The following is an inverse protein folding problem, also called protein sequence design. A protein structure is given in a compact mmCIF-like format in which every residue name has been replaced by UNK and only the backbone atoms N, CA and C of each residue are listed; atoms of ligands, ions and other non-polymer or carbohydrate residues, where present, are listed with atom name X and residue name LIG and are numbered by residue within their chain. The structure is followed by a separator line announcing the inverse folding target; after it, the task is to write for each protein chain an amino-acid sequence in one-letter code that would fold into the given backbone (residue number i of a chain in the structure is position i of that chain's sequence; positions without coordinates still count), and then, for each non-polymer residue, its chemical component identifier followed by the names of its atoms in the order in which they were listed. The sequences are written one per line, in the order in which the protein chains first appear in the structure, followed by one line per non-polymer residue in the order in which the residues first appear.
data_IF_795206712417
#
_entry.id   IF_795206712417
#
_cell.length_a   1.000
_cell.length_b   1.000
_cell.length_c   1.000
_cell.angle_alpha   90.00
_cell.angle_beta   90.00
_cell.angle_gamma   90.00
#
_symmetry.space_group_name_H-M   'P 1'
#
loop_
_entity.id
_entity.type
_entity.pdbx_description
1 polymer ?
#
# COMPACT_ATOMS: atom_id res chain seq x y z
N UNK A 1 13.08 -28.66 -20.65
CA UNK A 1 13.07 -27.77 -21.85
C UNK A 1 14.57 -26.69 -22.35
N UNK A 2 15.44 -26.75 -20.84
CA UNK A 2 16.51 -25.72 -21.28
C UNK A 2 17.64 -25.86 -21.65
N UNK A 3 17.94 -27.68 -22.12
CA UNK A 3 18.95 -27.78 -22.92
C UNK A 3 18.77 -27.80 -24.47
N UNK A 4 17.58 -27.57 -24.87
CA UNK A 4 17.01 -27.53 -26.41
C UNK A 4 16.94 -26.30 -26.85
N UNK A 5 17.14 -24.92 -25.83
CA UNK A 5 16.96 -23.58 -25.76
C UNK A 5 18.38 -23.37 -26.04
N UNK A 6 18.96 -23.45 -24.92
CA UNK A 6 20.76 -23.09 -25.17
C UNK A 6 21.44 -23.62 -26.50
N UNK A 7 21.07 -25.27 -27.24
CA UNK A 7 21.73 -25.20 -27.99
C UNK A 7 20.64 -24.49 -29.09
N UNK A 8 19.78 -24.27 -29.34
CA UNK A 8 19.19 -23.39 -30.33
C UNK A 8 19.78 -22.05 -30.10
N UNK A 9 19.98 -21.04 -29.02
CA UNK A 9 20.79 -19.66 -28.93
C UNK A 9 22.29 -20.02 -29.41
N UNK A 10 22.76 -20.81 -28.79
CA UNK A 10 24.39 -21.40 -29.52
C UNK A 10 24.43 -21.82 -30.99
N UNK A 11 23.19 -22.33 -31.68
CA UNK A 11 23.20 -22.72 -33.26
C UNK A 11 23.10 -21.47 -33.94
N UNK A 12 22.06 -20.52 -33.24
CA UNK A 12 21.52 -18.63 -33.52
C UNK A 12 22.82 -17.75 -33.91
N UNK A 13 23.58 -18.17 -32.49
CA UNK A 13 24.89 -17.33 -32.18
C UNK A 13 25.96 -17.68 -33.17
N UNK A 14 26.46 -18.93 -33.22
CA UNK A 14 27.16 -19.90 -34.58
C UNK A 14 27.08 -19.28 -35.08
N UNK A 15 25.76 -19.31 -35.97
CA UNK A 15 25.30 -19.23 -37.80
C UNK A 15 25.62 -17.50 -37.79
N UNK A 16 25.15 -16.84 -36.97
CA UNK A 16 25.13 -15.27 -37.20
C UNK A 16 27.12 -14.86 -36.74
N UNK A 17 27.40 -15.16 -36.13
CA UNK A 17 28.80 -15.23 -35.88
C UNK A 17 29.95 -15.58 -37.51
N UNK A 18 29.63 -16.72 -37.62
CA UNK A 18 30.17 -17.38 -39.03
C UNK A 18 29.40 -16.46 -40.08
N UNK A 19 28.56 -16.30 -39.94
CA UNK A 19 27.45 -15.56 -41.29
C UNK A 19 28.45 -13.81 -41.61
N UNK A 20 28.86 -13.29 -40.40
CA UNK A 20 29.87 -12.40 -40.38
C UNK A 20 31.45 -12.93 -40.54
N UNK A 21 31.83 -13.87 -40.18
CA UNK A 21 33.01 -14.05 -41.49
C UNK A 21 33.34 -14.21 -42.85
N UNK A 22 31.66 -14.10 -43.36
CA UNK A 22 32.09 -14.04 -45.23
C UNK A 22 32.18 -12.58 -45.31
N UNK A 23 31.87 -11.33 -44.38
CA UNK A 23 31.85 -10.20 -44.62
C UNK A 23 33.53 -9.30 -44.48
N UNK A 24 34.42 -10.50 -43.72
CA UNK A 24 35.94 -10.04 -43.02
C UNK A 24 37.11 -10.66 -44.44
N UNK A 25 36.37 -11.21 -45.56
CA UNK A 25 37.24 -11.58 -46.74
C UNK A 25 38.68 -11.24 -47.20
N UNK A 26 38.39 -9.80 -46.93
CA UNK A 26 39.48 -9.01 -46.84
C UNK A 26 40.12 -7.51 -45.83
N UNK A 27 39.96 -8.63 -45.01
CA UNK A 27 40.85 -8.03 -44.05
C UNK A 27 42.34 -9.19 -43.77
N UNK A 28 43.03 -8.59 -43.75
CA UNK A 28 44.48 -9.09 -43.15
C UNK A 28 44.30 -9.56 -42.17
N UNK A 29 44.49 -11.59 -42.85
CA UNK A 29 44.54 -12.43 -41.49
C UNK A 29 44.78 -12.21 -40.56
N UNK A 30 46.04 -11.58 -39.78
CA UNK A 30 46.81 -11.66 -38.22
C UNK A 30 45.48 -11.00 -37.78
N UNK A 31 44.86 -9.97 -38.31
CA UNK A 31 43.68 -9.07 -37.28
C UNK A 31 42.73 -9.76 -37.05
N UNK A 32 42.18 -10.67 -38.13
CA UNK A 32 40.65 -11.52 -38.35
C UNK A 32 41.11 -12.54 -36.97
N UNK A 33 42.40 -13.42 -36.52
CA UNK A 33 42.86 -14.26 -36.11
C UNK A 33 43.06 -13.63 -34.22
N UNK A 34 43.41 -12.03 -34.42
CA UNK A 34 43.84 -11.59 -33.09
C UNK A 34 42.32 -11.32 -32.84
N UNK A 35 41.62 -10.94 -33.44
CA UNK A 35 39.84 -10.27 -32.97
C UNK A 35 39.03 -11.94 -32.69
N UNK A 36 39.09 -12.82 -33.46
CA UNK A 36 38.87 -14.18 -32.95
C UNK A 36 39.36 -14.78 -31.67
N UNK A 37 40.59 -14.58 -31.55
CA UNK A 37 41.25 -14.90 -30.15
C UNK A 37 40.38 -14.23 -28.87
N UNK A 38 39.95 -12.67 -29.32
CA UNK A 38 39.62 -11.85 -28.80
C UNK A 38 38.32 -12.07 -28.06
N UNK A 39 37.41 -12.58 -29.24
CA UNK A 39 35.67 -13.23 -28.71
C UNK A 39 36.01 -14.58 -27.98
N UNK A 40 36.78 -15.13 -28.48
CA UNK A 40 37.35 -16.85 -27.79
C UNK A 40 37.35 -16.64 -25.84
N UNK A 41 38.29 -15.73 -26.06
CA UNK A 41 38.81 -14.92 -24.78
C UNK A 41 37.35 -14.30 -23.45
N UNK A 42 36.69 -13.71 -24.35
CA UNK A 42 35.21 -13.29 -23.71
C UNK A 42 33.97 -14.25 -23.86
N UNK A 43 34.51 -15.37 -24.45
CA UNK A 43 32.76 -16.29 -24.32
C UNK A 43 32.91 -16.60 -23.15
N UNK A 44 34.13 -16.97 -21.98
CA UNK A 44 33.97 -17.42 -20.94
C UNK A 44 33.17 -16.53 -19.65
N UNK A 45 33.34 -15.20 -20.18
CA UNK A 45 32.62 -14.02 -19.35
C UNK A 45 31.22 -14.23 -19.63
N UNK A 46 30.71 -13.80 -20.77
CA UNK A 46 29.33 -13.88 -21.22
C UNK A 46 28.88 -15.68 -20.93
N UNK A 47 29.28 -16.72 -21.03
CA UNK A 47 28.53 -17.99 -20.47
C UNK A 47 28.54 -18.11 -18.88
N UNK A 48 29.09 -17.71 -18.24
CA UNK A 48 29.27 -18.06 -16.55
C UNK A 48 29.02 -16.97 -15.91
N UNK A 49 27.82 -15.63 -16.49
CA UNK A 49 27.70 -14.81 -15.66
C UNK A 49 26.09 -14.49 -14.58
N UNK A 50 25.49 -15.77 -14.79
CA UNK A 50 24.40 -15.89 -13.98
C UNK A 50 24.78 -16.30 -12.50
N UNK A 51 24.95 -15.51 -11.80
CA UNK A 51 25.27 -15.37 -10.35
C UNK A 51 23.59 -15.46 -9.96
N UNK A 52 24.12 -16.26 -8.62
CA UNK A 52 22.36 -16.26 -7.99
C UNK A 52 23.08 -15.85 -6.28
N UNK A 53 22.09 -15.96 -5.87
CA UNK A 53 22.04 -15.53 -4.41
C UNK A 53 20.85 -16.79 -3.16
N UNK A 54 21.15 -17.00 -2.72
CA UNK A 54 20.49 -17.83 -1.30
C UNK A 54 20.32 -17.32 -0.21
N UNK A 55 18.92 -17.45 -0.29
CA UNK A 55 18.38 -16.66 1.40
C UNK A 55 19.01 -17.77 2.52
N UNK A 56 18.61 -17.52 3.86
CA UNK A 56 18.54 -18.38 4.89
C UNK A 56 17.24 -19.38 4.68
N UNK A 57 17.54 -20.21 5.56
CA UNK A 57 16.40 -21.13 5.84
C UNK A 57 15.40 -20.44 6.87
N UNK A 58 14.39 -20.51 6.29
CA UNK A 58 13.37 -19.85 7.33
C UNK A 58 11.90 -20.55 7.49
N UNK A 59 11.52 -20.41 8.26
CA UNK A 59 10.22 -21.21 8.62
C UNK A 59 9.10 -20.61 7.39
N UNK A 60 8.37 -21.57 7.13
CA UNK A 60 7.86 -21.12 5.82
C UNK A 60 6.83 -22.84 5.25
N UNK A 61 6.11 -22.67 4.28
CA UNK A 61 5.59 -23.28 3.85
C UNK A 61 5.66 -23.49 2.10
N UNK A 62 5.31 -24.87 1.82
CA UNK A 62 5.35 -25.01 -0.19
C UNK A 62 4.06 -26.07 -0.07
N UNK A 63 3.38 -25.49 -1.15
CA UNK A 63 1.85 -26.15 -1.77
C UNK A 63 2.45 -26.40 -3.11
N UNK A 64 2.25 -27.81 -2.75
CA UNK A 64 2.45 -28.48 -4.17
C UNK A 64 1.24 -27.94 -5.16
N UNK A 65 1.76 -28.71 -6.51
CA UNK A 65 0.32 -28.35 -7.38
C UNK A 65 -0.78 -29.87 -7.53
N UNK A 66 -0.35 -30.65 -6.54
CA UNK A 66 -1.84 -31.36 -6.22
C UNK A 66 -2.24 -31.01 -5.10
N UNK A 67 -2.01 -29.77 -4.13
CA UNK A 67 -3.05 -29.40 -3.16
C UNK A 67 -2.02 -29.38 -2.08
N UNK A 68 -1.16 -30.69 -1.91
CA UNK A 68 -0.58 -30.92 -0.83
C UNK A 68 0.36 -30.11 -0.02
N UNK A 69 -0.13 -29.54 0.98
CA UNK A 69 0.37 -28.39 1.74
C UNK A 69 1.61 -28.84 2.67
N UNK A 70 3.00 -28.33 2.62
CA UNK A 70 3.96 -28.90 3.87
C UNK A 70 4.95 -27.47 4.00
N UNK A 71 4.53 -27.53 5.94
CA UNK A 71 5.33 -26.43 6.39
C UNK A 71 6.92 -27.13 7.07
N UNK A 72 7.38 -26.11 7.09
CA UNK A 72 8.81 -26.64 7.26
C UNK A 72 9.70 -25.24 7.40
N UNK A 73 10.95 -25.42 7.10
CA UNK A 73 12.16 -24.74 6.52
C UNK A 73 11.99 -24.30 5.46
N UNK A 74 12.29 -22.80 4.42
CA UNK A 74 12.45 -22.43 2.99
C UNK A 74 13.54 -22.01 2.81
N UNK A 75 14.15 -21.82 1.84
CA UNK A 75 14.69 -21.13 1.36
C UNK A 75 15.12 -20.92 -0.25
N UNK A 76 14.93 -19.40 -0.46
CA UNK A 76 15.11 -19.27 -2.32
C UNK A 76 16.45 -19.31 -2.72
N UNK A 77 16.66 -20.25 -3.66
CA UNK A 77 17.83 -19.41 -4.78
C UNK A 77 17.30 -18.48 -5.76
N UNK A 78 17.82 -17.38 -5.71
CA UNK A 78 17.26 -16.54 -6.74
C UNK A 78 18.34 -15.91 -7.75
N UNK A 79 17.90 -15.79 -8.63
CA UNK A 79 19.07 -15.27 -9.90
C UNK A 79 19.57 -13.82 -9.85
N UNK A 80 20.55 -13.57 -9.72
CA UNK A 80 20.94 -11.80 -9.82
C UNK A 80 21.19 -11.79 -11.23
N UNK A 81 21.05 -10.66 -11.82
CA UNK A 81 20.53 -8.93 -11.19
C UNK A 81 18.61 -9.25 -11.23
N UNK A 82 17.95 -10.21 -11.82
CA UNK A 82 16.59 -10.50 -12.14
C UNK A 82 15.70 -10.48 -11.18
N UNK A 83 16.30 -11.26 -9.92
CA UNK A 83 15.49 -11.58 -8.70
C UNK A 83 14.51 -12.21 -8.78
N UNK A 84 14.57 -13.43 -9.86
CA UNK A 84 13.86 -14.53 -10.35
C UNK A 84 13.85 -15.56 -9.03
N UNK A 85 13.03 -15.96 -8.74
CA UNK A 85 13.25 -17.43 -7.86
C UNK A 85 13.31 -18.65 -8.74
N UNK A 86 14.42 -18.98 -9.02
CA UNK A 86 14.99 -20.25 -9.61
C UNK A 86 14.73 -21.64 -8.89
N UNK A 87 14.75 -21.65 -7.19
CA UNK A 87 14.54 -22.71 -6.77
C UNK A 87 13.95 -22.48 -5.71
N UNK A 88 13.57 -23.18 -4.51
CA UNK A 88 12.57 -23.45 -3.17
C UNK A 88 13.31 -24.77 -2.82
N UNK A 89 14.32 -24.33 -2.23
CA UNK A 89 14.69 -25.62 -0.92
C UNK A 89 13.73 -25.98 0.46
N UNK A 90 12.88 -26.99 0.48
CA UNK A 90 12.43 -26.96 1.59
C UNK A 90 13.08 -28.11 2.66
N UNK A 91 12.93 -28.05 3.84
CA UNK A 91 13.70 -28.94 5.22
C UNK A 91 12.71 -28.78 6.33
N UNK A 92 12.32 -30.11 6.69
CA UNK A 92 11.87 -30.81 7.63
C UNK A 92 12.75 -31.65 8.58
N UNK A 93 12.98 -31.46 9.52
CA UNK A 93 13.81 -32.07 9.80
C UNK A 93 14.80 -33.22 9.44
N UNK A 94 14.86 -34.16 9.31
CA UNK A 94 15.54 -34.87 8.14
C UNK A 94 15.31 -35.01 6.53
N UNK A 95 14.16 -34.54 6.35
CA UNK A 95 13.32 -34.70 5.25
C UNK A 95 13.95 -33.75 3.91
N UNK A 96 14.51 -33.05 3.35
CA UNK A 96 14.69 -32.43 2.04
C UNK A 96 14.47 -32.19 1.03
N UNK A 97 13.91 -31.30 0.19
CA UNK A 97 12.94 -31.44 -1.02
C UNK A 97 13.61 -30.16 -1.87
N UNK A 98 13.82 -29.94 -2.92
CA UNK A 98 13.98 -28.64 -3.44
C UNK A 98 12.83 -29.15 -4.53
N UNK A 99 12.05 -27.88 -4.92
CA UNK A 99 11.05 -27.38 -5.67
C UNK A 99 11.37 -26.25 -6.55
N UNK A 100 10.76 -26.47 -8.15
CA UNK A 100 10.78 -25.37 -8.67
C UNK A 100 9.59 -24.35 -9.30
N UNK A 101 9.79 -23.25 -8.96
CA UNK A 101 8.10 -22.70 -8.84
C UNK A 101 7.57 -23.36 -9.52
N UNK A 102 7.75 -23.85 -11.38
CA UNK A 102 6.55 -24.36 -11.74
C UNK A 102 6.11 -26.15 -11.47
N UNK A 103 6.55 -26.28 -10.41
CA UNK A 103 5.98 -27.36 -9.41
C UNK A 103 4.99 -27.49 -8.28
N UNK A 104 5.27 -25.92 -8.13
CA UNK A 104 4.06 -25.15 -6.58
C UNK A 104 3.41 -24.32 -7.09
N UNK A 105 1.85 -24.89 -6.78
CA UNK A 105 0.63 -23.75 -6.55
C UNK A 105 1.58 -22.53 -5.78
N UNK A 106 1.89 -22.97 -4.96
CA UNK A 106 2.05 -21.18 -3.90
C UNK A 106 3.66 -21.43 -3.35
N UNK A 107 3.98 -20.83 -2.59
CA UNK A 107 5.48 -20.69 -1.32
C UNK A 107 5.41 -19.44 -0.57
N UNK A 108 5.81 -19.85 0.80
CA UNK A 108 5.85 -18.69 0.57
C UNK A 108 6.85 -18.78 2.25
N UNK A 109 7.82 -17.90 2.91
CA UNK A 109 8.66 -17.56 3.97
C UNK A 109 7.27 -17.65 5.18
N UNK A 110 7.13 -18.00 6.30
CA UNK A 110 6.47 -17.68 7.63
C UNK A 110 7.22 -16.42 8.12
N UNK A 111 6.88 -15.03 8.58
CA UNK A 111 7.89 -14.20 9.14
C UNK A 111 7.14 -14.36 10.44
N UNK A 112 7.76 -14.58 11.59
CA UNK A 112 7.39 -14.03 13.15
C UNK A 112 7.26 -12.40 13.46
N UNK A 113 6.24 -12.90 14.28
CA UNK A 113 6.44 -11.01 15.23
C UNK A 113 7.98 -11.08 15.42
N UNK A 114 8.91 -12.22 16.33
CA UNK A 114 10.40 -12.19 16.78
C UNK A 114 11.42 -11.71 15.61
N UNK A 115 11.40 -11.84 14.45
CA UNK A 115 11.93 -11.49 13.19
C UNK A 115 11.76 -9.93 12.34
N UNK A 116 10.52 -9.32 13.16
CA UNK A 116 10.41 -8.08 13.10
C UNK A 116 11.08 -7.13 13.71
N UNK A 117 11.63 -5.69 13.52
CA UNK A 117 12.22 -5.34 14.11
C UNK A 117 11.14 -4.22 14.99
N UNK A 118 10.79 -4.33 16.31
CA UNK A 118 10.25 -2.79 16.86
C UNK A 118 10.86 -1.97 16.60
N UNK A 119 9.99 -0.26 16.58
CA UNK A 119 10.33 0.38 16.15
C UNK A 119 9.51 1.24 17.81
N UNK A 120 10.81 1.75 18.80
CA UNK A 120 10.42 1.82 20.24
C UNK A 120 10.17 3.68 20.34
N UNK A 121 10.54 4.41 19.22
CA UNK A 121 10.20 5.53 19.11
C UNK A 121 8.53 5.94 18.39
N UNK A 122 8.42 4.69 17.58
CA UNK A 122 6.70 5.30 17.08
C UNK A 122 6.02 3.80 17.46
N UNK A 123 5.09 4.08 18.43
CA UNK A 123 4.69 2.91 18.89
C UNK A 123 3.66 2.30 18.24
N UNK A 124 3.07 3.18 17.18
CA UNK A 124 1.75 2.37 16.40
C UNK A 124 2.75 1.53 15.62
N UNK A 125 3.99 1.61 15.29
CA UNK A 125 4.82 0.58 14.25
C UNK A 125 5.37 -0.73 14.74
N UNK A 126 4.42 -1.41 16.46
CA UNK A 126 5.19 -1.73 17.12
C UNK A 126 3.78 -2.85 16.67
N UNK A 127 3.96 -4.11 17.12
CA UNK A 127 2.69 -5.05 17.33
C UNK A 127 1.74 -4.90 18.40
N UNK A 128 0.30 -4.67 18.36
CA UNK A 128 -0.46 -4.11 19.68
C UNK A 128 -1.59 -5.15 18.76
N UNK A 129 -2.68 -5.52 20.68
CA UNK A 129 -3.66 -5.71 20.11
C UNK A 129 -4.51 -4.98 19.17
N UNK A 130 -5.59 -6.23 18.34
CA UNK A 130 -6.54 -5.16 17.64
C UNK A 130 -7.21 -6.20 16.39
N UNK A 131 -7.42 -5.63 15.62
CA UNK A 131 -8.13 -6.31 14.19
C UNK A 131 -8.34 -5.48 12.72
N UNK A 132 -7.99 -6.23 12.01
CA UNK A 132 -8.29 -6.13 10.65
C UNK A 132 -9.74 -6.33 10.15
N UNK A 133 -9.82 -5.61 9.33
CA UNK A 133 -11.36 -5.92 8.55
C UNK A 133 -10.95 -5.61 6.94
N UNK A 134 -11.22 -7.29 6.55
CA UNK A 134 -10.50 -7.22 4.93
C UNK A 134 -11.65 -7.05 3.67
N UNK A 135 -11.48 -6.82 2.95
CA UNK A 135 -12.26 -6.20 1.59
C UNK A 135 -13.50 -7.40 1.10
N UNK A 136 -13.88 -8.56 1.76
CA UNK A 136 -14.61 -9.08 1.78
C UNK A 136 -15.53 -9.29 3.10
N UNK A 137 -15.41 -7.82 3.68
CA UNK A 137 -15.87 -8.08 5.01
C UNK A 137 -15.64 -8.77 6.01
N UNK A 138 -15.06 -9.52 6.17
CA UNK A 138 -14.52 -10.27 7.11
C UNK A 138 -13.07 -9.87 8.16
N UNK A 139 -13.43 -10.29 9.71
CA UNK A 139 -13.01 -9.36 10.58
C UNK A 139 -11.73 -10.63 11.20
N UNK A 140 -10.87 -10.18 11.13
CA UNK A 140 -9.47 -10.99 11.96
C UNK A 140 -8.85 -10.17 12.86
N UNK A 141 -9.04 -11.27 14.21
CA UNK A 141 -8.92 -10.05 15.53
C UNK A 141 -6.89 -10.81 15.91
N UNK A 142 -6.16 -10.10 15.98
CA UNK A 142 -4.77 -10.24 16.29
C UNK A 142 -4.16 -9.05 16.87
N UNK A 143 -2.84 -9.24 16.48
CA UNK A 143 -2.20 -8.62 16.85
C UNK A 143 -1.62 -7.64 15.73
N UNK A 144 -2.10 -6.11 15.47
CA UNK A 144 -1.53 -4.95 14.04
C UNK A 144 -0.67 -4.22 14.47
N UNK A 145 0.13 -4.02 12.97
CA UNK A 145 1.34 -2.73 13.39
C UNK A 145 0.98 -2.19 12.08
N UNK A 146 1.13 -0.57 12.01
CA UNK A 146 1.49 0.10 10.67
C UNK A 146 2.86 -0.18 10.27
N UNK A 147 3.23 -0.11 9.21
CA UNK A 147 4.29 0.00 8.59
C UNK A 147 4.18 1.63 7.61
N UNK A 148 4.94 2.45 8.13
CA UNK A 148 5.22 3.93 7.29
C UNK A 148 6.51 3.47 6.54
N UNK A 149 6.04 4.00 4.91
CA UNK A 149 6.86 4.36 4.26
C UNK A 149 8.21 4.17 4.69
N UNK A 150 9.93 4.08 4.44
CA UNK A 150 10.90 4.27 4.55
C UNK A 150 11.50 6.28 4.08
N UNK A 151 11.71 6.88 4.46
CA UNK A 151 11.97 7.86 4.23
C UNK A 151 12.39 8.07 3.20
N UNK A 152 13.02 8.09 2.17
CA UNK A 152 13.27 7.45 0.88
C UNK A 152 12.36 7.02 -0.06
N UNK A 153 10.72 6.65 0.24
CA UNK A 153 10.17 5.97 -0.57
C UNK A 153 9.08 7.02 -0.67
N UNK A 154 8.82 7.93 -0.22
CA UNK A 154 7.68 9.23 0.00
C UNK A 154 8.09 10.83 0.05
N UNK A 155 7.78 11.26 -0.59
CA UNK A 155 7.88 12.45 -0.90
C UNK A 155 6.98 13.29 0.18
N UNK A 156 6.06 12.71 0.28
CA UNK A 156 4.70 12.80 1.44
C UNK A 156 4.81 12.33 2.25
N UNK A 157 5.44 13.33 3.20
CA UNK A 157 5.96 12.40 4.85
C UNK A 157 4.83 12.29 5.73
N UNK A 158 3.82 12.58 5.45
CA UNK A 158 2.81 12.29 6.84
C UNK A 158 1.55 11.77 6.63
N UNK A 159 0.80 10.98 5.44
CA UNK A 159 -0.27 10.34 5.12
C UNK A 159 -0.45 9.10 6.19
N UNK A 160 0.57 8.96 6.50
CA UNK A 160 -0.10 7.14 7.65
C UNK A 160 0.44 6.22 7.44
N UNK A 161 0.47 4.89 7.56
CA UNK A 161 0.95 3.62 7.27
C UNK A 161 0.63 3.44 5.70
N UNK A 162 1.72 2.69 4.84
CA UNK A 162 1.05 2.12 3.44
C UNK A 162 1.06 0.75 3.22
N UNK A 163 1.21 0.28 4.78
CA UNK A 163 0.97 -1.15 4.75
C UNK A 163 0.30 -1.54 6.49
N UNK A 164 -1.06 -2.38 6.40
CA UNK A 164 -0.37 -3.20 8.01
C UNK A 164 -0.13 -4.30 8.00
N UNK A 165 0.65 -4.53 9.60
CA UNK A 165 1.20 -6.33 8.90
C UNK A 165 0.34 -6.57 10.86
N UNK A 166 -0.36 -8.04 10.13
CA UNK A 166 -1.24 -8.30 11.13
C UNK A 166 -0.53 -9.79 11.59
N UNK A 167 -0.46 -10.37 13.25
CA UNK A 167 0.16 -11.73 13.23
C UNK A 167 -1.34 -12.17 13.95
N UNK A 168 -1.36 -13.51 13.65
CA UNK A 168 -2.34 -14.09 14.51
C UNK A 168 -1.62 -14.84 15.84
N UNK A 169 -2.63 -15.93 15.98
CA UNK A 169 -2.28 -16.20 17.52
C UNK A 169 -1.00 -17.23 18.08
N UNK A 170 -0.57 -17.68 16.73
CA UNK A 170 1.39 -18.22 16.15
C UNK A 170 2.16 -17.08 16.30
N UNK A 171 1.89 -16.16 16.47
CA UNK A 171 2.66 -14.82 15.98
C UNK A 171 3.22 -14.77 14.01
N UNK A 172 2.29 -15.30 13.61
CA UNK A 172 2.80 -15.25 12.43
C UNK A 172 2.05 -14.15 11.67
N UNK A 173 3.23 -13.47 10.73
CA UNK A 173 2.92 -12.23 10.37
C UNK A 173 2.62 -12.51 9.02
N UNK A 174 1.20 -11.58 8.77
CA UNK A 174 0.99 -11.55 7.38
C UNK A 174 0.72 -9.87 7.10
N UNK A 175 1.55 -9.59 6.02
CA UNK A 175 1.54 -8.15 5.15
C UNK A 175 0.62 -7.87 4.39
N UNK A 176 -0.67 -6.48 4.71
CA UNK A 176 -1.17 -6.11 3.63
C UNK A 176 -0.92 -4.53 3.37
N UNK A 177 -0.80 -4.79 1.96
CA UNK A 177 -0.84 -3.53 1.22
C UNK A 177 -1.81 -2.09 1.31
N UNK A 178 -1.74 -1.25 1.41
CA UNK A 178 -2.90 -0.29 1.12
C UNK A 178 -3.21 -0.28 -0.29
N UNK A 179 -1.97 -0.20 -1.30
CA UNK A 179 -2.51 -0.08 -2.84
C UNK A 179 -3.31 -1.52 -3.56
N UNK A 180 -3.11 -2.70 -2.45
CA UNK A 180 -3.97 -3.42 -2.93
C UNK A 180 -5.53 -3.74 -2.49
N UNK A 181 -5.85 -3.20 -1.37
CA UNK A 181 -7.05 -2.89 -1.06
C UNK A 181 -7.48 -3.97 -0.40
N UNK A 182 -6.81 -4.70 0.04
CA UNK A 182 -7.09 -6.43 1.12
C UNK A 182 -7.54 -5.94 2.20
N UNK A 183 -6.94 -4.98 2.78
CA UNK A 183 -7.28 -4.33 4.07
C UNK A 183 -8.62 -2.88 3.65
N UNK A 184 -9.15 -3.40 4.24
CA UNK A 184 -10.30 -1.48 4.15
C UNK A 184 -10.49 -0.61 5.49
N UNK A 185 -10.04 -1.11 6.27
CA UNK A 185 -9.98 -1.02 7.75
C UNK A 185 -9.00 -1.63 8.74
N UNK A 186 -8.44 -0.83 9.85
CA UNK A 186 -8.07 -1.72 10.85
C UNK A 186 -7.99 -1.11 12.43
N UNK A 187 -8.04 -1.57 13.18
CA UNK A 187 -8.35 -0.69 14.58
C UNK A 187 -6.45 -1.73 15.25
N UNK A 188 -5.69 -0.74 16.08
CA UNK A 188 -4.62 -0.58 16.65
C UNK A 188 -5.27 -0.12 18.38
N UNK A 189 -4.75 -1.44 19.27
CA UNK A 189 -5.29 -0.36 20.91
C UNK A 189 -3.93 -0.29 21.47
N UNK A 190 -3.40 0.79 21.42
CA UNK A 190 -1.82 1.03 21.90
C UNK A 190 -2.23 1.78 22.98
N UNK A 191 -1.58 1.35 24.19
CA UNK A 191 -1.58 1.37 25.50
C UNK A 191 -3.68 1.73 26.23
N UNK A 192 -4.48 0.31 25.69
CA UNK A 192 -5.45 0.52 26.06
C UNK A 192 -6.44 1.63 25.25
N UNK A 193 -6.13 2.45 24.57
CA UNK A 193 -6.63 3.32 24.11
C UNK A 193 -6.96 2.65 22.09
N UNK A 194 -7.86 2.76 21.63
CA UNK A 194 -8.20 2.19 20.23
C UNK A 194 -7.60 3.70 19.34
N UNK A 195 -6.82 2.74 18.41
CA UNK A 195 -6.58 3.79 17.07
C UNK A 195 -7.05 3.23 15.72
N UNK A 196 -7.72 3.77 15.14
CA UNK A 196 -8.54 3.32 14.18
C UNK A 196 -8.39 4.07 12.80
N UNK A 197 -8.20 3.46 11.97
CA UNK A 197 -7.30 3.48 10.29
C UNK A 197 -8.33 2.98 9.16
N UNK A 198 -8.47 3.79 8.37
CA UNK A 198 -9.07 3.54 7.11
C UNK A 198 -8.15 3.35 5.60
N UNK A 199 -8.37 2.55 4.75
CA UNK A 199 -7.51 2.62 4.16
C UNK A 199 -7.83 3.95 2.64
N UNK A 200 -7.20 4.41 2.47
CA UNK A 200 -7.64 5.91 1.31
C UNK A 200 -6.46 6.32 0.46
N UNK A 201 -6.68 6.06 -0.54
CA UNK A 201 -5.76 6.67 -1.51
C UNK A 201 -4.18 5.64 -1.64
N UNK A 202 -4.28 4.71 -0.87
CA UNK A 202 -2.68 3.77 -1.01
C UNK A 202 -2.43 3.67 0.38
N UNK A 203 -2.86 4.44 1.34
CA UNK A 203 -2.49 4.84 2.46
C UNK A 203 -3.70 4.32 3.48
N UNK A 204 -3.47 4.26 5.06
CA UNK A 204 -4.09 3.68 5.85
C UNK A 204 -4.32 5.17 6.88
N UNK A 205 -5.21 5.87 6.51
CA UNK A 205 -5.24 7.30 7.42
C UNK A 205 -6.19 6.61 8.83
N UNK A 206 -5.29 7.52 10.15
CA UNK A 206 -6.14 7.18 11.21
C UNK A 206 -7.54 8.29 11.15
N UNK A 207 -8.40 7.65 11.70
CA UNK A 207 -9.94 8.06 11.83
C UNK A 207 -10.12 8.65 13.34
N UNK A 208 -10.49 9.90 13.38
CA UNK A 208 -10.66 11.07 14.81
C UNK A 208 -12.11 10.95 15.09
N UNK A 209 -12.45 9.70 16.31
CA UNK A 209 -13.89 9.97 16.70
C UNK A 209 -14.49 9.06 16.20
N UNK A 210 -14.01 7.81 15.90
CA UNK A 210 -15.21 7.06 14.84
C UNK A 210 -16.68 6.17 15.05
N UNK A 211 -16.58 6.62 16.55
CA UNK A 211 -17.93 6.20 16.79
C UNK A 211 -18.65 7.21 17.22
N UNK A 212 -17.97 8.36 17.22
CA UNK A 212 -19.18 9.58 18.01
C UNK A 212 -20.14 9.72 16.36
N UNK A 213 -20.75 11.40 16.72
CA UNK A 213 -21.52 11.81 15.90
C UNK A 213 -20.61 12.20 14.14
N UNK A 214 -19.43 12.62 14.96
CA UNK A 214 -18.76 13.68 13.72
C UNK A 214 -17.41 12.21 13.53
N UNK A 215 -17.25 11.17 12.30
CA UNK A 215 -15.84 11.26 12.43
C UNK A 215 -15.16 12.14 11.38
N UNK A 216 -13.55 11.76 11.09
CA UNK A 216 -12.80 12.82 10.54
C UNK A 216 -11.19 12.56 10.31
N UNK A 217 -11.22 12.78 9.27
CA UNK A 217 -9.25 12.12 8.95
C UNK A 217 -8.93 13.13 8.29
N UNK A 218 -7.52 13.15 7.98
CA UNK A 218 -7.01 13.99 6.98
C UNK A 218 -6.98 13.23 5.64
N UNK A 219 -7.20 13.99 4.55
CA UNK A 219 -7.14 14.11 3.30
C UNK A 219 -5.93 13.72 3.00
N UNK A 220 -5.24 12.54 2.44
CA UNK A 220 -4.06 12.65 1.77
C UNK A 220 -3.67 13.18 0.62
N UNK A 221 -4.60 13.66 -0.34
CA UNK A 221 -4.32 14.05 -1.42
C UNK A 221 -5.66 14.97 -1.19
N UNK A 222 -5.15 16.25 -0.70
CA UNK A 222 -5.48 17.56 -0.85
C UNK A 222 -5.74 18.33 -2.20
N UNK A 223 -6.72 18.90 -2.17
CA UNK A 223 -7.54 19.32 -3.53
C UNK A 223 -7.34 20.56 -3.92
N UNK A 224 -7.66 21.61 -2.52
CA UNK A 224 -7.92 23.11 -2.25
C UNK A 224 -6.41 23.96 -2.33
N UNK A 225 -5.87 24.81 -3.23
CA UNK A 225 -4.83 25.63 -2.86
C UNK A 225 -4.88 26.80 -2.25
N UNK A 226 -3.25 26.16 -1.65
CA UNK A 226 -3.02 27.58 -0.78
C UNK A 226 -3.35 29.02 -1.43
N UNK A 227 -3.39 30.12 -1.11
CA UNK A 227 -3.81 31.19 -1.73
C UNK A 227 -2.08 31.91 -1.58
N UNK A 228 -1.36 31.09 -0.85
CA UNK A 228 0.76 31.82 -0.84
C UNK A 228 0.70 31.28 -2.36
N UNK A 229 0.37 30.37 -3.50
CA UNK A 229 0.82 29.78 -4.05
C UNK A 229 0.30 30.46 -5.51
N UNK A 230 -0.52 31.22 -5.60
CA UNK A 230 -1.51 31.68 -7.31
C UNK A 230 -0.77 32.14 -8.40
N UNK A 231 0.18 32.66 -8.23
CA UNK A 231 1.40 32.68 -9.90
C UNK A 231 1.42 31.13 -10.29
N UNK A 232 1.51 29.70 -9.47
CA UNK A 232 1.80 28.57 -10.18
C UNK A 232 -0.20 27.79 -10.70
N UNK A 233 -0.97 28.32 -9.71
CA UNK A 233 -2.43 27.44 -9.76
C UNK A 233 -3.06 27.10 -10.31
N UNK A 234 -2.70 28.37 -11.80
CA UNK A 234 -3.98 28.84 -12.44
C UNK A 234 -4.28 27.54 -13.38
N UNK A 235 -3.02 27.40 -13.70
CA UNK A 235 -3.09 26.22 -14.95
C UNK A 235 -3.49 24.40 -14.13
N UNK A 236 -3.02 24.44 -13.09
CA UNK A 236 -3.57 22.66 -11.98
C UNK A 236 -4.89 23.04 -11.65
N UNK A 237 -5.94 24.10 -11.09
CA UNK A 237 -7.35 24.28 -11.43
C UNK A 237 -8.22 23.69 -12.29
N UNK A 238 -7.58 24.24 -13.49
CA UNK A 238 -8.78 23.32 -14.30
C UNK A 238 -8.93 21.89 -15.16
N UNK A 239 -7.29 21.42 -14.49
CA UNK A 239 -7.37 19.70 -15.02
C UNK A 239 -8.27 19.01 -13.59
N UNK A 240 -8.20 19.83 -12.64
CA UNK A 240 -9.13 18.89 -11.26
C UNK A 240 -10.89 18.69 -12.03
N UNK A 241 -11.45 19.88 -12.34
CA UNK A 241 -12.71 19.56 -12.26
C UNK A 241 -12.91 18.88 -13.50
N UNK A 242 -12.16 18.72 -14.39
CA UNK A 242 -12.99 17.54 -15.55
C UNK A 242 -13.09 16.07 -15.31
N UNK A 243 -12.34 15.88 -14.18
CA UNK A 243 -12.00 14.22 -13.82
C UNK A 243 -13.07 14.02 -13.26
N UNK A 244 -13.13 14.82 -12.31
CA UNK A 244 -14.99 14.91 -11.20
C UNK A 244 -16.11 14.29 -12.16
N UNK A 245 -16.41 14.54 -13.15
CA UNK A 245 -17.61 14.13 -14.06
C UNK A 245 -17.40 12.68 -14.52
N UNK A 246 -16.38 11.75 -14.21
CA UNK A 246 -16.32 10.19 -14.44
C UNK A 246 -16.63 9.49 -13.27
N UNK A 247 -17.31 10.29 -11.96
CA UNK A 247 -17.54 9.29 -10.83
C UNK A 247 -18.84 8.48 -10.73
N UNK A 248 -19.45 8.01 -12.07
CA UNK A 248 -20.62 7.18 -12.02
C UNK A 248 -20.61 5.25 -12.04
N UNK A 249 -19.26 5.38 -11.43
CA UNK A 249 -19.46 3.96 -11.55
C UNK A 249 -19.18 3.28 -9.82
N UNK A 250 -20.07 3.94 -8.95
CA UNK A 250 -20.41 3.84 -7.72
C UNK A 250 -21.79 2.91 -7.42
N UNK A 251 -21.67 2.30 -7.87
CA UNK A 251 -23.12 1.71 -8.21
C UNK A 251 -22.70 0.02 -7.64
N UNK A 252 -21.90 -0.62 -7.78
CA UNK A 252 -20.98 -1.66 -7.18
C UNK A 252 -20.94 -1.78 -6.22
N UNK A 253 -20.26 -0.92 -5.30
CA UNK A 253 -19.55 -1.26 -3.60
C UNK A 253 -20.53 -0.86 -2.56
N UNK A 254 -21.63 -0.57 -3.30
CA UNK A 254 -23.15 0.03 -2.54
C UNK A 254 -23.63 -1.33 -2.06
N UNK A 255 -23.81 -2.08 -3.24
CA UNK A 255 -24.61 -3.71 -3.24
C UNK A 255 -23.68 -4.88 -2.43
N UNK A 256 -22.73 -4.54 -2.28
CA UNK A 256 -21.97 -5.39 -1.39
C UNK A 256 -22.25 -5.36 -0.05
N UNK A 257 -22.32 -4.18 0.61
CA UNK A 257 -22.26 -3.03 1.72
C UNK A 257 -24.01 -3.64 2.00
N UNK A 258 -25.17 -3.64 1.83
CA UNK A 258 -26.41 -3.55 1.91
C UNK A 258 -26.44 -5.07 1.88
N UNK A 259 -25.52 -6.14 1.57
CA UNK A 259 -25.81 -7.46 2.21
C UNK A 259 -25.30 -7.63 3.19
N UNK A 260 -24.25 -7.31 3.83
CA UNK A 260 -23.88 -7.15 5.10
C UNK A 260 -24.07 -6.22 6.40
N UNK A 261 -25.61 -6.00 6.43
CA UNK A 261 -25.97 -4.49 7.43
C UNK A 261 -27.26 -5.61 7.23
N UNK A 262 -27.53 -6.79 7.32
CA UNK A 262 -28.55 -7.33 7.55
C UNK A 262 -27.81 -8.60 8.73
N UNK A 263 -26.75 -8.34 8.94
CA UNK A 263 -25.98 -9.46 10.12
C UNK A 263 -25.83 -8.86 11.17
N UNK A 264 -25.84 -7.79 11.87
CA UNK A 264 -26.29 -7.44 12.87
C UNK A 264 -25.25 -6.94 13.97
N UNK A 265 -24.64 -6.13 14.14
CA UNK A 265 -23.71 -5.70 15.24
C UNK A 265 -22.06 -5.37 14.16
N UNK A 266 -22.02 -4.26 14.21
CA UNK A 266 -20.46 -3.84 14.42
C UNK A 266 -20.57 -2.96 12.93
N UNK A 267 -22.08 -1.98 12.55
CA UNK A 267 -22.23 -1.82 11.46
C UNK A 267 -21.90 -0.20 11.11
N UNK A 268 -21.89 0.75 12.31
CA UNK A 268 -21.70 2.51 12.50
C UNK A 268 -20.80 2.75 11.42
N UNK A 269 -18.95 1.86 11.96
CA UNK A 269 -17.57 2.37 11.52
C UNK A 269 -17.40 1.88 9.59
N UNK A 270 -17.94 1.46 9.48
CA UNK A 270 -18.32 0.34 8.01
C UNK A 270 -18.46 1.83 6.99
N UNK A 271 -19.61 1.58 7.54
CA UNK A 271 -20.91 2.83 6.65
C UNK A 271 -19.84 4.14 6.08
N UNK A 272 -19.51 4.86 6.86
CA UNK A 272 -18.72 6.16 7.10
C UNK A 272 -17.19 5.80 6.09
N UNK A 273 -16.82 5.02 6.18
CA UNK A 273 -15.46 3.89 5.23
C UNK A 273 -15.59 3.86 4.22
N UNK A 274 -16.42 3.16 3.45
CA UNK A 274 -16.55 2.69 2.48
C UNK A 274 -17.37 4.60 1.30
N UNK A 275 -18.12 4.67 2.30
CA UNK A 275 -18.63 6.23 1.60
C UNK A 275 -17.23 7.43 1.08
N UNK A 276 -16.48 7.24 2.30
CA UNK A 276 -15.01 7.86 2.16
C UNK A 276 -13.89 7.48 1.02
N UNK A 277 -13.96 6.22 1.15
CA UNK A 277 -13.11 5.29 -0.34
C UNK A 277 -13.66 6.20 -1.56
N UNK A 278 -15.26 5.47 -1.61
CA UNK A 278 -15.40 5.85 -3.65
C UNK A 278 -15.36 7.20 -3.76
N UNK A 279 -14.94 8.03 -3.09
CA UNK A 279 -15.19 9.69 -3.44
C UNK A 279 -13.46 10.15 -3.39
N UNK A 280 -12.95 9.40 -2.83
CA UNK A 280 -11.31 9.21 -2.61
C UNK A 280 -10.41 9.08 -3.80
N UNK A 281 -10.88 7.28 -4.38
CA UNK A 281 -9.95 7.35 -5.86
C UNK A 281 -10.25 7.86 -7.09
N UNK A 282 -11.35 8.74 -6.83
CA UNK A 282 -11.79 9.28 -8.40
C UNK A 282 -10.89 10.45 -8.71
N UNK A 283 -9.74 11.04 -7.90
CA UNK A 283 -8.94 12.10 -7.97
C UNK A 283 -7.41 11.36 -8.42
N UNK A 284 -7.24 10.13 -8.33
CA UNK A 284 -6.35 9.56 -8.62
C UNK A 284 -4.88 9.99 -9.30
N UNK A 285 -5.01 10.83 -10.56
CA UNK A 285 -4.00 10.07 -11.92
C UNK A 285 -3.35 11.90 -12.08
N UNK A 286 -3.97 13.06 -11.64
CA UNK A 286 -3.83 14.48 -12.22
C UNK A 286 -2.53 15.17 -11.68
N UNK A 287 -2.41 15.04 -10.24
CA UNK A 287 -1.82 16.05 -9.56
C UNK A 287 -1.24 15.25 -8.78
N UNK A 288 0.10 14.41 -9.29
CA UNK A 288 1.17 14.08 -8.93
C UNK A 288 2.53 15.40 -8.81
N UNK A 289 2.22 16.48 -8.22
CA UNK A 289 3.23 17.51 -8.75
C UNK A 289 4.16 17.52 -7.54
N UNK A 290 5.97 16.89 -8.30
CA UNK A 290 6.77 17.18 -7.45
C UNK A 290 7.17 18.34 -6.07
N UNK A 291 6.45 18.60 -5.02
CA UNK A 291 7.14 19.66 -4.18
C UNK A 291 5.59 20.57 -3.58
N UNK A 292 4.24 20.12 -4.08
CA UNK A 292 3.16 20.71 -4.27
C UNK A 292 2.55 20.92 -2.24
N UNK A 293 3.62 20.22 -1.28
CA UNK A 293 2.98 20.26 0.25
C UNK A 293 2.33 22.02 1.08
N UNK A 294 3.39 22.78 0.25
CA UNK A 294 3.27 24.16 0.55
C UNK A 294 2.13 25.04 -0.28
N UNK A 295 1.70 23.91 -1.24
CA UNK A 295 0.95 25.00 -2.59
C UNK A 295 -0.74 24.09 -1.84
N UNK A 296 -0.70 23.08 -1.48
CA UNK A 296 -2.05 23.26 -0.98
C UNK A 296 -2.92 23.43 0.19
N UNK A 297 -3.52 23.54 1.15
CA UNK A 297 -4.31 23.41 2.09
C UNK A 297 -4.04 22.27 2.56
N UNK A 298 -4.31 22.01 3.73
CA UNK A 298 -4.28 20.94 4.65
C UNK A 298 -6.02 20.86 4.51
N UNK A 299 -6.15 19.12 4.46
CA UNK A 299 -7.80 19.27 4.16
C UNK A 299 -7.92 18.19 4.93
N UNK A 300 -9.14 17.98 5.45
CA UNK A 300 -9.99 16.88 6.01
C UNK A 300 -11.33 16.58 6.02
N UNK A 301 -11.43 15.02 5.89
CA UNK A 301 -12.65 14.87 5.86
C UNK A 301 -13.51 14.83 7.00
N UNK A 302 -14.79 15.13 7.47
CA UNK A 302 -15.80 15.15 8.51
C UNK A 302 -16.89 14.26 7.57
N UNK A 303 -17.54 13.39 8.22
CA UNK A 303 -18.00 12.42 7.99
C UNK A 303 -19.62 13.03 9.24
N UNK A 304 -20.52 12.76 8.94
CA UNK A 304 -21.99 12.70 9.82
C UNK A 304 -22.31 11.32 9.83
N UNK A 305 -21.76 10.68 10.32
CA UNK A 305 -22.11 9.19 11.22
C UNK A 305 -24.06 9.36 11.17
N UNK A 306 -24.33 10.57 11.83
CA UNK A 306 -25.95 10.07 11.92
C UNK A 306 -26.84 10.68 10.48
N UNK A 307 -26.48 11.05 9.86
CA UNK A 307 -27.26 11.82 8.77
C UNK A 307 -26.16 11.49 7.52
N UNK A 308 -25.28 10.62 7.52
CA UNK A 308 -24.60 9.89 6.41
C UNK A 308 -23.71 11.05 5.13
N UNK A 309 -23.84 12.17 5.39
CA UNK A 309 -23.49 13.04 5.06
C UNK A 309 -21.58 13.67 5.22
N UNK A 310 -21.18 13.94 4.21
CA UNK A 310 -19.76 14.39 3.87
C UNK A 310 -19.33 15.77 4.02
N UNK A 311 -18.63 16.08 4.63
CA UNK A 311 -17.86 17.97 4.02
C UNK A 311 -16.09 17.76 4.13
N UNK A 312 -16.03 18.57 3.57
CA UNK A 312 -14.58 18.67 2.79
C UNK A 312 -14.25 19.96 3.46
N UNK A 313 -12.97 20.03 4.78
CA UNK A 313 -12.78 21.03 5.50
C UNK A 313 -11.27 21.37 5.53
N UNK A 314 -11.25 22.70 5.62
CA UNK A 314 -9.65 23.44 5.35
C UNK A 314 -9.77 24.83 5.49
N UNK A 315 -8.65 25.19 6.03
CA UNK A 315 -8.63 26.42 6.23
C UNK A 315 -9.58 27.81 6.17
N UNK A 316 -10.19 27.72 4.90
CA UNK A 316 -11.09 28.72 4.32
C UNK A 316 -12.72 28.61 5.10
N UNK A 317 -13.16 27.28 4.37
CA UNK A 317 -14.40 26.89 4.36
C UNK A 317 -14.87 26.40 5.91
N UNK A 318 -13.71 26.38 7.08
CA UNK A 318 -13.90 26.13 8.51
C UNK A 318 -15.41 26.44 8.82
N UNK A 319 -15.63 27.90 9.19
CA UNK A 319 -16.64 28.12 9.93
C UNK A 319 -17.82 28.31 9.45
N UNK A 320 -17.65 28.01 7.65
CA UNK A 320 -18.81 27.61 6.86
C UNK A 320 -19.64 26.59 7.17
N UNK A 321 -18.83 25.15 7.35
CA UNK A 321 -18.64 23.88 7.60
C UNK A 321 -19.28 23.92 8.93
N UNK A 322 -19.05 24.16 9.54
CA UNK A 322 -18.94 24.19 11.38
C UNK A 322 -20.27 24.66 11.61
N UNK A 323 -20.37 25.44 11.62
CA UNK A 323 -22.14 26.23 10.96
C UNK A 323 -23.36 25.30 10.12
N UNK A 324 -22.40 25.06 9.38
CA UNK A 324 -23.49 23.84 8.67
C UNK A 324 -23.74 22.32 9.43
N UNK A 325 -22.97 22.02 10.24
CA UNK A 325 -22.74 20.74 10.85
C UNK A 325 -23.41 20.68 12.18
N UNK A 326 -23.05 22.34 12.70
CA UNK A 326 -23.39 22.24 14.06
C UNK A 326 -25.47 22.82 14.14
N UNK A 327 -25.87 23.29 12.69
CA UNK A 327 -27.15 23.17 12.58
C UNK A 327 -28.07 22.25 13.21
N UNK A 328 -28.91 22.52 14.44
CA UNK A 328 -30.07 22.02 14.78
C UNK A 328 -29.27 21.79 15.94
N UNK A 329 -27.80 21.41 16.37
CA UNK A 329 -27.37 21.09 17.52
C UNK A 329 -27.85 21.46 18.76
N UNK A 330 -28.42 22.68 19.00
CA UNK A 330 -28.86 23.67 19.81
C UNK A 330 -28.17 24.26 20.88
N UNK A 331 -26.63 24.83 20.42
CA UNK A 331 -25.39 25.14 20.51
C UNK A 331 -25.71 26.41 21.35
N UNK A 332 -25.27 26.61 22.39
CA UNK A 332 -25.64 27.97 23.32
C UNK A 332 -24.37 29.02 22.65
N UNK A 333 -24.64 30.34 22.16
CA UNK A 333 -24.21 31.55 21.59
C UNK A 333 -22.76 31.80 22.33
N UNK A 334 -22.60 31.11 23.33
CA UNK A 334 -20.97 30.93 23.86
C UNK A 334 -20.53 29.92 22.91
N UNK A 335 -20.56 28.73 22.28
CA UNK A 335 -20.12 27.41 21.96
C UNK A 335 -20.01 28.42 20.62
N UNK A 336 -20.99 29.19 19.87
CA UNK A 336 -20.76 29.62 18.23
C UNK A 336 -19.79 31.15 18.45
N UNK A 337 -19.22 31.69 19.58
CA UNK A 337 -18.27 32.50 20.03
C UNK A 337 -17.12 31.63 19.60
N UNK A 338 -17.22 30.70 20.20
CA UNK A 338 -15.51 30.13 20.49
C UNK A 338 -15.49 29.59 19.35
N UNK A 339 -16.17 28.92 17.58
CA UNK A 339 -15.99 28.73 17.26
C UNK A 339 -15.39 29.57 15.97
N UNK A 340 -15.75 30.93 16.38
CA UNK A 340 -15.16 32.26 15.66
C UNK A 340 -13.72 32.46 15.72
N UNK A 341 -12.97 31.86 17.19
CA UNK A 341 -12.07 31.79 17.49
C UNK A 341 -11.26 30.82 16.77
N UNK A 342 -11.56 29.34 16.47
CA UNK A 342 -10.70 28.40 15.88
C UNK A 342 -10.01 28.52 14.83
N UNK A 343 -8.60 29.13 14.76
CA UNK A 343 -7.31 29.15 13.97
C UNK A 343 -6.77 27.86 12.93
N UNK A 344 -6.67 27.05 13.92
CA UNK A 344 -6.49 25.38 13.34
C UNK A 344 -7.57 23.85 13.58
N UNK A 345 -7.25 23.50 12.36
CA UNK A 345 -8.01 22.10 11.98
C UNK A 345 -8.23 21.38 13.72
N UNK A 346 -7.29 21.08 14.09
CA UNK A 346 -7.02 20.52 15.09
C UNK A 346 -8.20 21.05 16.18
N UNK A 347 -8.35 21.91 16.32
CA UNK A 347 -9.17 22.71 17.69
C UNK A 347 -10.64 22.49 17.52
N UNK A 348 -10.80 22.61 15.19
CA UNK A 348 -12.20 22.09 15.05
C UNK A 348 -12.46 20.52 15.37
N UNK A 349 -11.27 19.56 15.43
CA UNK A 349 -12.06 18.08 15.99
C UNK A 349 -12.14 18.04 16.72
N UNK A 350 -11.40 18.21 18.10
CA UNK A 350 -11.61 18.39 19.77
C UNK A 350 -12.85 19.32 20.05
N UNK A 351 -12.78 20.22 19.41
CA UNK A 351 -14.31 20.98 19.81
C UNK A 351 -15.44 19.96 19.27
N UNK A 352 -15.50 19.84 18.24
CA UNK A 352 -16.64 18.70 17.71
C UNK A 352 -16.71 17.21 18.15
N UNK A 353 -15.29 16.92 19.25
CA UNK A 353 -15.57 15.90 19.87
C UNK A 353 -16.27 15.98 21.21
N UNK A 354 -15.98 17.12 22.01
CA UNK A 354 -16.25 17.95 22.93
C UNK A 354 -18.09 18.10 23.01
N UNK A 355 -18.30 18.75 21.89
CA UNK A 355 -19.55 19.44 21.50
C UNK A 355 -20.69 18.78 21.00
N UNK A 356 -19.57 17.74 20.12
CA UNK A 356 -20.90 17.17 19.30
C UNK A 356 -21.90 16.72 20.16
N UNK A 357 -23.06 16.78 19.64
CA UNK A 357 -24.33 16.54 20.11
C UNK A 357 -24.97 14.91 20.16
N UNK A 358 -25.00 14.38 21.18
CA UNK A 358 -24.91 13.47 20.95
C UNK A 358 -26.84 12.88 20.27
#
# INVERSE_FOLDING_TARGET
MGVQFCLNILNKFVRNVFGFSYLFVELDRPLAMKFTAFILLLLPTLVFGQSYTTTGFKPGYVVLNSGERKDGEVNYRVSTPDREILMIRYKNGKDKANYYPDELQDHGQTVLIADEKNNYSDVSRNFNPGYVILSDGSKIEGKVAGRTKEPHESQYKNYGPVAVKYANDKDEVTKYWANKKEVLYYVQSINGKETHYINLYDYFVEVGNPTGRFSYFVNPRPTHINESATNLSKNLAALAEEQATKLAASAAAKKSFEIDQNKGTDAAVGNATIAAMNAATAVQDAIDVEGADDILYKEYFIVDNKNKTRSVVYKKNIDQVLNALLDGCGLDEKIVEKTGSIKELTEVMGFLEENACN
#
